data_IF_418378201013
#
_entry.id   IF_418378201013
#
_cell.length_a   1.000
_cell.length_b   1.000
_cell.length_c   1.000
_cell.angle_alpha   90.00
_cell.angle_beta   90.00
_cell.angle_gamma   90.00
#
_symmetry.space_group_name_H-M   'P 1'
#
loop_
_entity.id
_entity.type
_entity.pdbx_description
1 polymer ?
#
# COMPACT_ATOMS: atom_id res chain seq x y z
N UNK A 1 -6.48 5.54 26.16
CA UNK A 1 -7.87 4.79 26.07
C UNK A 1 -6.93 3.34 24.85
N UNK A 2 -5.65 2.80 25.46
CA UNK A 2 -4.76 1.91 24.32
C UNK A 2 -5.84 1.24 23.77
N UNK A 3 -6.77 0.68 24.24
CA UNK A 3 -7.64 -0.82 23.96
C UNK A 3 -8.20 0.00 22.54
N UNK A 4 -9.04 1.06 22.59
CA UNK A 4 -9.38 1.93 21.16
C UNK A 4 -8.49 2.21 20.69
N UNK A 5 -7.72 2.71 20.40
CA UNK A 5 -6.76 2.94 19.89
C UNK A 5 -6.22 1.92 18.79
N UNK A 6 -6.16 0.64 19.90
CA UNK A 6 -5.63 -0.56 19.21
C UNK A 6 -6.25 -1.54 18.14
N UNK A 7 -7.61 -1.11 18.60
CA UNK A 7 -8.75 -1.45 18.24
C UNK A 7 -9.11 -0.90 16.59
N UNK A 8 -8.90 0.49 16.65
CA UNK A 8 -8.78 1.48 15.19
C UNK A 8 -7.90 1.01 14.48
N UNK A 9 -6.67 0.42 14.39
CA UNK A 9 -5.12 0.01 14.57
C UNK A 9 -5.54 -1.62 13.59
N UNK A 10 -6.08 -2.46 14.26
CA UNK A 10 -6.74 -4.02 13.60
C UNK A 10 -7.33 -3.25 12.45
N UNK A 11 -8.39 -2.87 12.95
CA UNK A 11 -9.55 -2.30 11.75
C UNK A 11 -9.21 -2.10 10.50
N UNK A 12 -8.21 -0.87 10.54
CA UNK A 12 -7.00 -0.55 9.53
C UNK A 12 -6.17 -1.61 8.56
N UNK A 13 -5.94 -2.48 8.94
CA UNK A 13 -5.20 -3.22 8.63
C UNK A 13 -6.00 -4.73 8.08
N UNK A 14 -7.02 -4.55 8.74
CA UNK A 14 -8.34 -5.97 8.25
C UNK A 14 -8.69 -5.36 6.96
N UNK A 15 -9.14 -3.86 7.29
CA UNK A 15 -9.56 -3.54 5.74
C UNK A 15 -8.68 -3.28 4.55
N UNK A 16 -7.63 -3.07 4.81
CA UNK A 16 -6.79 -3.14 3.81
C UNK A 16 -6.25 -4.69 3.29
N UNK A 17 -6.01 -5.62 4.47
CA UNK A 17 -6.04 -7.23 3.51
C UNK A 17 -7.45 -7.42 2.93
N UNK A 18 -8.04 -6.81 3.69
CA UNK A 18 -10.05 -7.71 2.62
C UNK A 18 -9.54 -6.82 0.99
N UNK A 19 -9.38 -5.56 1.02
CA UNK A 19 -9.20 -4.96 -0.42
C UNK A 19 -7.83 -5.49 -1.24
N UNK A 20 -7.14 -5.91 -0.49
CA UNK A 20 -5.91 -6.49 -1.49
C UNK A 20 -6.90 -7.82 -1.85
N UNK A 21 -7.34 -9.02 -1.44
CA UNK A 21 -7.77 -10.01 -1.46
C UNK A 21 -9.00 -10.05 -2.53
N UNK A 22 -9.91 -8.76 -1.68
CA UNK A 22 -11.17 -8.82 -3.30
C UNK A 22 -10.68 -8.05 -4.17
N UNK A 23 -10.16 -7.07 -4.17
CA UNK A 23 -9.82 -6.33 -5.93
C UNK A 23 -9.27 -6.73 -6.71
N UNK A 24 -9.48 -7.05 -8.00
CA UNK A 24 -9.08 -7.54 -9.14
C UNK A 24 -8.80 -6.61 -9.90
N UNK A 25 -7.21 -6.39 -11.35
CA UNK A 25 -7.46 -5.88 -12.04
C UNK A 25 -6.74 -4.48 -12.00
N UNK A 26 -7.26 -3.88 -11.00
CA UNK A 26 -7.13 -2.30 -10.67
C UNK A 26 -5.85 -2.25 -9.55
N UNK A 27 -4.80 -1.79 -10.30
CA UNK A 27 -3.39 -1.66 -9.77
C UNK A 27 -3.20 -0.74 -8.46
N UNK A 28 -3.92 0.81 -8.90
CA UNK A 28 -3.86 1.44 -8.00
C UNK A 28 -4.60 1.18 -6.84
N UNK A 29 -5.72 0.19 -6.64
CA UNK A 29 -6.23 0.00 -5.90
C UNK A 29 -5.34 -1.02 -4.73
N UNK A 30 -4.91 -1.62 -5.24
CA UNK A 30 -4.02 -2.82 -4.81
C UNK A 30 -3.24 -2.07 -3.74
N UNK A 31 -2.33 -1.10 -4.44
CA UNK A 31 -1.08 -0.28 -3.79
C UNK A 31 -1.67 0.31 -2.63
N UNK A 32 -3.08 1.23 -3.03
CA UNK A 32 -3.68 1.71 -1.95
C UNK A 32 -4.05 0.71 -0.69
N UNK A 33 -4.56 -0.50 -1.40
CA UNK A 33 -5.08 -1.06 0.09
C UNK A 33 -3.68 -2.11 1.06
N UNK A 34 -2.56 -1.86 -0.23
CA UNK A 34 -1.16 -2.63 0.61
C UNK A 34 -0.67 -1.20 1.61
N UNK A 35 -0.68 0.12 0.82
CA UNK A 35 -0.34 1.37 2.22
C UNK A 35 -1.55 1.35 3.34
N UNK A 36 -2.31 0.57 3.04
CA UNK A 36 -3.72 0.69 4.70
C UNK A 36 -3.35 -0.36 5.36
N UNK A 37 -2.60 -1.58 4.99
CA UNK A 37 -2.31 -2.28 5.67
C UNK A 37 -1.22 -1.87 6.51
N UNK A 38 -0.05 -1.13 5.38
CA UNK A 38 1.42 -0.86 6.58
C UNK A 38 1.32 0.18 7.50
N UNK A 39 -0.24 1.29 6.93
CA UNK A 39 -0.22 2.29 8.01
C UNK A 39 -0.80 1.79 9.02
N UNK A 40 -1.50 0.25 9.42
CA UNK A 40 -2.21 -0.19 10.15
C UNK A 40 -1.26 -0.80 11.19
N UNK A 41 -0.74 -1.37 10.78
CA UNK A 41 0.75 -2.00 10.97
C UNK A 41 1.38 -0.90 12.24
N UNK A 42 2.00 0.09 11.46
CA UNK A 42 2.73 1.28 12.05
C UNK A 42 2.18 1.75 12.88
N UNK A 43 0.31 2.12 12.87
CA UNK A 43 -0.29 2.57 14.37
C UNK A 43 -0.17 1.63 15.50
N UNK A 44 -0.08 0.21 15.53
CA UNK A 44 -0.23 -0.82 16.24
C UNK A 44 0.90 -0.59 16.68
N UNK A 45 2.15 -0.43 15.86
CA UNK A 45 3.72 -0.54 16.88
C UNK A 45 4.08 0.79 17.65
N UNK A 46 3.45 1.63 17.27
CA UNK A 46 3.54 3.09 18.07
C UNK A 46 2.80 3.77 19.17
N UNK A 47 1.60 2.56 18.98
CA UNK A 47 0.44 2.43 20.44
C UNK A 47 1.36 1.76 21.49
N UNK A 48 1.26 0.50 20.72
CA UNK A 48 2.19 -0.62 21.91
C UNK A 48 3.34 -0.12 22.51
N UNK A 49 4.24 0.52 22.03
CA UNK A 49 5.55 1.09 22.05
C UNK A 49 5.19 2.49 22.98
N UNK A 50 4.09 2.71 23.07
CA UNK A 50 4.00 4.06 24.10
C UNK A 50 3.24 3.37 25.08
N UNK A 51 2.35 2.23 25.15
CA UNK A 51 1.61 1.74 26.09
C UNK A 51 2.79 1.02 27.14
N UNK A 52 3.94 0.36 26.64
CA UNK A 52 4.86 -0.43 27.55
C UNK A 52 6.12 0.72 27.46
N UNK A 53 6.30 1.64 27.60
CA UNK A 53 7.32 2.56 27.39
C UNK A 53 8.57 2.14 26.80
N UNK A 54 8.50 1.60 25.75
CA UNK A 54 9.65 0.79 25.01
C UNK A 54 9.76 1.42 23.75
N UNK A 55 10.98 2.17 23.61
CA UNK A 55 11.58 2.68 22.31
C UNK A 55 11.73 1.87 21.02
N UNK A 56 11.59 0.30 21.35
CA UNK A 56 11.77 -0.42 20.05
C UNK A 56 10.59 -0.16 19.46
N UNK A 57 9.27 -0.14 19.55
CA UNK A 57 8.13 0.21 19.16
C UNK A 57 8.29 1.22 18.05
N UNK A 58 8.70 2.58 18.29
CA UNK A 58 9.37 3.82 17.47
C UNK A 58 9.98 3.13 16.33
N UNK A 59 11.19 2.69 16.66
CA UNK A 59 12.19 2.43 15.64
C UNK A 59 11.69 1.36 15.04
N UNK A 60 10.33 0.49 15.34
CA UNK A 60 9.99 -0.24 14.08
C UNK A 60 9.13 0.35 13.39
N UNK A 61 8.44 1.23 14.00
CA UNK A 61 7.33 2.33 13.66
C UNK A 61 8.09 3.15 12.54
N UNK A 62 9.25 3.80 12.64
CA UNK A 62 10.02 4.82 11.72
C UNK A 62 10.41 3.47 10.47
N UNK A 63 10.96 2.48 11.00
CA UNK A 63 11.32 1.97 9.53
C UNK A 63 10.64 1.34 8.55
N UNK A 64 8.92 0.95 9.18
CA UNK A 64 7.59 0.90 8.75
C UNK A 64 7.64 1.90 7.37
N UNK A 65 7.67 3.40 8.24
CA UNK A 65 7.32 4.46 7.30
C UNK A 65 8.55 5.05 6.19
N UNK A 66 9.76 4.65 6.48
CA UNK A 66 10.88 4.25 5.56
C UNK A 66 10.52 3.67 4.19
N UNK A 67 10.02 2.10 4.84
CA UNK A 67 10.05 1.22 4.15
C UNK A 67 8.55 1.68 2.71
N UNK A 68 7.98 1.67 3.38
CA UNK A 68 6.45 2.42 2.85
C UNK A 68 6.98 3.58 2.05
N UNK A 69 7.69 4.92 2.08
CA UNK A 69 7.77 5.84 1.37
C UNK A 69 8.22 5.15 0.03
N UNK A 70 9.29 3.77 0.51
CA UNK A 70 10.36 3.57 -0.54
C UNK A 70 9.19 2.84 -1.59
N UNK A 71 7.81 1.64 -1.07
CA UNK A 71 7.49 1.65 -1.43
C UNK A 71 6.33 2.16 -2.36
N UNK A 72 5.79 2.99 -2.14
CA UNK A 72 5.00 4.30 -3.02
C UNK A 72 5.93 4.83 -4.21
N UNK A 73 7.31 5.14 -3.86
CA UNK A 73 7.49 5.65 -5.08
C UNK A 73 8.14 4.71 -5.71
N UNK A 74 8.29 3.35 -5.78
CA UNK A 74 8.20 2.47 -6.48
C UNK A 74 7.11 1.74 -7.03
N UNK A 75 6.18 1.76 -6.43
CA UNK A 75 4.88 1.33 -7.14
C UNK A 75 4.51 2.41 -8.00
N UNK A 76 4.21 3.73 -7.94
CA UNK A 76 4.12 5.17 -8.68
C UNK A 76 5.07 4.87 -10.09
N UNK A 77 6.18 4.24 -9.81
CA UNK A 77 7.30 3.88 -10.83
C UNK A 77 7.22 3.31 -12.05
N UNK A 78 6.40 1.99 -11.12
CA UNK A 78 5.86 0.98 -12.03
C UNK A 78 4.33 1.14 -12.33
N UNK A 79 3.62 1.99 -11.62
CA UNK A 79 2.17 2.21 -12.37
C UNK A 79 2.60 3.17 -13.78
N UNK A 80 3.16 4.09 -13.76
CA UNK A 80 3.67 4.68 -14.80
C UNK A 80 4.09 3.89 -15.88
N UNK A 81 5.06 3.03 -15.64
CA UNK A 81 5.28 2.26 -16.44
C UNK A 81 4.38 1.43 -17.54
N UNK A 82 3.58 0.67 -16.62
CA UNK A 82 2.62 -0.44 -16.81
C UNK A 82 1.53 0.68 -17.61
N UNK A 83 1.34 1.84 -17.28
CA UNK A 83 0.18 2.86 -18.07
C UNK A 83 1.00 2.92 -19.39
N UNK A 84 2.48 3.28 -19.05
CA UNK A 84 2.90 3.63 -20.87
C UNK A 84 3.30 2.01 -21.44
N UNK A 85 3.43 1.23 -20.78
CA UNK A 85 3.35 -0.40 -22.07
C UNK A 85 1.82 -0.59 -22.44
N UNK A 86 0.99 -0.10 -21.72
CA UNK A 86 -0.54 -0.71 -22.09
C UNK A 86 -1.01 0.31 -23.06
N UNK A 87 -0.96 1.60 -22.81
CA UNK A 87 -0.91 2.62 -23.81
C UNK A 87 0.10 2.07 -25.23
N UNK A 88 0.84 2.00 -25.21
CA UNK A 88 2.26 1.60 -26.50
C UNK A 88 1.06 0.58 -27.37
N UNK A 89 0.68 -0.83 -26.14
CA UNK A 89 0.77 -2.09 -26.85
C UNK A 89 -1.02 -1.91 -27.68
N UNK A 90 -1.90 -0.93 -27.03
CA UNK A 90 -2.70 -0.23 -27.86
C UNK A 90 -3.17 0.44 -28.86
N UNK A 91 -2.19 1.60 -29.19
CA UNK A 91 -1.48 2.44 -30.13
C UNK A 91 -0.92 0.98 -31.01
N UNK A 92 0.15 -0.19 -31.07
CA UNK A 92 0.39 -0.78 -31.99
C UNK A 92 -0.80 -1.76 -32.41
N UNK A 93 -1.38 -2.14 -31.56
CA UNK A 93 -2.63 -2.89 -32.04
C UNK A 93 -3.64 -2.09 -32.91
N UNK A 94 -4.36 -0.73 -32.52
CA UNK A 94 -4.69 -0.33 -33.53
C UNK A 94 -4.02 0.29 -34.59
N UNK A 95 -3.07 0.74 -34.44
CA UNK A 95 -2.08 1.06 -35.93
C UNK A 95 -2.13 -0.43 -36.81
N UNK A 96 -1.72 -1.77 -36.34
CA UNK A 96 -1.79 -2.72 -36.48
C UNK A 96 -3.12 -2.96 -37.79
N UNK A 97 -4.16 -2.79 -36.73
CA UNK A 97 -5.76 -2.97 -37.44
C UNK A 97 -5.73 -2.25 -38.40
N UNK A 98 -5.56 -1.07 -38.70
CA UNK A 98 -5.51 -0.08 -39.38
C UNK A 98 -4.75 -0.16 -40.59
N UNK A 99 -3.66 -0.46 -40.76
CA UNK A 99 -2.70 -1.41 -41.51
C UNK A 99 -2.98 -2.41 -42.97
N UNK A 100 -4.28 -3.39 -42.09
CA UNK A 100 -5.01 -4.74 -42.51
C UNK A 100 -6.17 -3.99 -42.94
#
# INVERSE_FOLDING_TARGET
MPSISLSVGCCISIIGLIGVCTRRGALVFLFISLELVLLGFGLIFTLLSCYYVDGDGYIMALVLITVTAVEAVLGLGLLVLYYNLFRNAAEYSAAFYLRV
#
